data_IF_135595966735
#
_entry.id   IF_135595966735
#
_cell.length_a   1.000
_cell.length_b   1.000
_cell.length_c   1.000
_cell.angle_alpha   90.00
_cell.angle_beta   90.00
_cell.angle_gamma   90.00
#
_symmetry.space_group_name_H-M   'P 1'
#
loop_
_entity.id
_entity.type
_entity.pdbx_description
1 polymer ?
#
# COMPACT_ATOMS: atom_id res chain seq x y z
N UNK A 1 7.51 -0.74 -3.64
CA UNK A 1 6.88 0.72 -2.01
C UNK A 1 6.38 2.08 -3.01
N UNK A 2 5.58 3.05 -2.58
CA UNK A 2 5.33 3.90 -3.00
C UNK A 2 5.53 5.25 -1.57
N UNK A 3 6.32 6.29 -2.13
CA UNK A 3 6.47 7.69 -1.64
C UNK A 3 5.61 8.27 -0.79
N UNK A 4 5.09 7.93 0.06
CA UNK A 4 3.97 8.91 1.25
C UNK A 4 4.30 10.40 1.08
N UNK A 5 5.50 10.35 1.39
CA UNK A 5 5.66 12.05 2.35
C UNK A 5 7.28 11.64 2.94
N UNK A 6 7.02 13.03 3.45
CA UNK A 6 8.47 13.36 4.69
C UNK A 6 7.62 13.26 6.39
N UNK A 7 8.47 12.65 7.37
CA UNK A 7 8.00 12.62 8.72
C UNK A 7 7.62 13.97 9.09
N UNK A 8 8.33 15.26 8.40
CA UNK A 8 7.84 16.23 9.03
C UNK A 8 7.91 17.66 8.36
N UNK A 9 6.92 18.42 8.71
CA UNK A 9 6.59 19.55 8.08
C UNK A 9 8.08 20.46 7.80
N UNK A 10 7.74 21.18 5.96
CA UNK A 10 8.96 22.25 5.84
C UNK A 10 8.49 23.31 6.66
N UNK A 11 7.93 23.61 7.80
CA UNK A 11 6.89 24.73 8.03
C UNK A 11 7.88 25.21 9.16
N UNK A 12 8.66 26.91 9.04
CA UNK A 12 8.93 27.89 10.30
C UNK A 12 10.82 27.05 10.56
N UNK A 13 11.15 26.62 8.97
CA UNK A 13 12.25 26.53 9.69
C UNK A 13 13.71 27.37 9.95
N UNK A 14 14.02 27.03 11.36
CA UNK A 14 15.43 28.13 11.48
C UNK A 14 16.71 27.71 11.88
N UNK A 15 16.79 26.62 11.92
CA UNK A 15 17.92 25.91 12.29
C UNK A 15 17.74 24.34 11.02
N UNK A 16 19.00 23.83 10.67
CA UNK A 16 19.29 22.33 10.87
C UNK A 16 18.45 21.32 10.61
N UNK A 17 17.73 21.02 9.95
CA UNK A 17 16.25 19.90 9.89
C UNK A 17 16.90 18.37 9.41
N UNK A 18 16.98 17.11 9.93
CA UNK A 18 16.85 15.83 9.22
C UNK A 18 15.57 15.79 9.17
N UNK A 19 15.09 15.37 7.94
CA UNK A 19 13.93 14.50 7.38
C UNK A 19 13.86 13.16 6.99
N UNK A 20 12.80 11.98 7.43
CA UNK A 20 12.95 10.83 6.69
C UNK A 20 11.58 10.64 5.70
N UNK A 21 12.46 9.91 4.36
CA UNK A 21 11.41 10.11 3.28
C UNK A 21 10.38 8.68 4.35
N UNK A 22 9.01 8.64 4.35
CA UNK A 22 7.75 7.45 4.38
C UNK A 22 7.59 6.81 2.89
N UNK A 23 7.84 5.70 3.18
CA UNK A 23 7.27 4.62 2.27
C UNK A 23 6.61 3.70 2.71
N UNK A 24 4.73 3.47 1.62
CA UNK A 24 4.54 2.31 2.26
C UNK A 24 4.73 1.31 0.95
N UNK A 25 4.66 -0.74 1.37
CA UNK A 25 4.11 -1.49 0.38
C UNK A 25 3.13 -1.37 -0.08
N UNK A 26 2.70 -1.40 -1.66
CA UNK A 26 1.36 -1.59 -2.51
C UNK A 26 0.95 -3.26 -2.00
N UNK A 27 -0.22 -3.41 -1.45
CA UNK A 27 -0.62 -4.70 -1.34
C UNK A 27 -0.36 -5.56 -0.27
N UNK A 28 0.26 -4.71 0.67
CA UNK A 28 0.29 -4.49 2.57
C UNK A 28 -0.70 -4.23 3.02
N UNK A 29 -2.25 -4.94 2.92
CA UNK A 29 -2.91 -3.84 3.70
C UNK A 29 -3.66 -4.01 5.25
N UNK A 30 -2.49 -5.20 5.72
CA UNK A 30 -2.44 -5.46 7.02
C UNK A 30 -1.43 -4.59 7.68
N UNK A 31 -0.09 -4.32 7.56
CA UNK A 31 0.46 -3.25 7.67
C UNK A 31 1.87 -3.94 8.68
N UNK A 32 1.92 -5.39 8.20
CA UNK A 32 3.04 -6.11 8.78
C UNK A 32 4.58 -6.01 7.94
N UNK A 33 4.60 -5.78 7.04
CA UNK A 33 5.51 -5.00 6.68
C UNK A 33 5.69 -6.05 5.11
N UNK A 34 5.06 -7.34 4.80
CA UNK A 34 5.20 -8.27 3.66
C UNK A 34 3.92 -8.04 2.95
N UNK A 35 3.54 -8.18 1.93
CA UNK A 35 2.75 -8.84 0.99
C UNK A 35 2.27 -10.15 1.16
N UNK A 36 1.37 -10.59 1.56
CA UNK A 36 0.82 -11.63 1.86
C UNK A 36 -0.76 -12.70 0.90
N UNK A 37 -0.68 -13.66 0.83
CA UNK A 37 -2.09 -14.24 0.62
C UNK A 37 -3.38 -13.42 1.35
N UNK A 38 -2.98 -13.33 2.95
CA UNK A 38 -4.04 -12.67 3.77
C UNK A 38 -4.28 -11.49 3.12
N UNK A 39 -3.20 -10.67 2.21
CA UNK A 39 -3.61 -9.38 2.26
C UNK A 39 -4.19 -9.68 0.59
N UNK A 40 -3.86 -10.37 -0.33
CA UNK A 40 -4.98 -10.20 -2.00
C UNK A 40 -6.22 -10.42 -0.99
N UNK A 41 -6.72 -11.79 -0.61
CA UNK A 41 -7.77 -12.06 0.34
C UNK A 41 -8.96 -10.54 0.50
N UNK A 42 -8.20 -10.01 1.58
CA UNK A 42 -8.76 -8.44 1.88
C UNK A 42 -8.55 -7.75 1.02
N UNK A 43 -8.03 -7.15 -0.05
CA UNK A 43 -8.04 -6.86 -1.27
C UNK A 43 -9.33 -7.28 -2.24
N UNK A 44 -9.24 -8.41 -2.32
CA UNK A 44 -10.72 -9.00 -3.34
C UNK A 44 -11.68 -8.77 -1.96
N UNK A 45 -11.70 -8.81 -1.09
CA UNK A 45 -13.12 -8.96 -0.35
C UNK A 45 -13.72 -7.48 -0.19
N UNK A 46 -12.53 -6.13 -0.26
CA UNK A 46 -12.48 -4.45 -0.85
C UNK A 46 -13.29 -4.59 -2.13
N UNK A 47 -12.62 -5.17 -3.04
CA UNK A 47 -13.37 -5.01 -4.64
C UNK A 47 -14.59 -5.87 -4.46
N UNK A 48 -14.95 -6.53 -3.73
CA UNK A 48 -16.21 -6.92 -3.70
C UNK A 48 -17.30 -6.33 -2.60
N UNK A 49 -17.04 -5.27 -1.73
CA UNK A 49 -18.25 -4.07 -0.87
C UNK A 49 -17.91 -5.39 0.43
N UNK A 50 -17.39 -6.08 0.43
CA UNK A 50 -17.98 -6.78 1.89
C UNK A 50 -17.17 -6.23 2.70
N UNK A 51 -16.12 -5.29 2.45
CA UNK A 51 -15.13 -5.29 3.20
C UNK A 51 -15.12 -3.22 3.48
N UNK A 52 -14.79 -2.47 4.26
CA UNK A 52 -14.53 -1.03 4.32
C UNK A 52 -12.99 -0.87 3.44
N UNK A 53 -13.01 0.10 2.97
CA UNK A 53 -11.75 0.56 2.07
C UNK A 53 -11.11 1.58 3.01
N UNK A 54 -10.04 1.16 3.99
CA UNK A 54 -9.51 1.94 5.07
C UNK A 54 -8.17 3.04 4.53
N UNK A 55 -7.31 2.36 3.57
CA UNK A 55 -6.38 3.04 2.58
C UNK A 55 -6.82 2.59 1.09
N UNK A 56 -6.98 3.10 0.34
CA UNK A 56 -7.71 2.92 -1.07
C UNK A 56 -5.81 2.84 -1.89
N UNK A 57 -5.04 3.64 -1.34
CA UNK A 57 -3.34 3.74 -2.06
C UNK A 57 -3.00 2.53 -1.32
N UNK A 58 -2.84 1.95 -0.78
CA UNK A 58 -2.42 0.37 -0.40
C UNK A 58 -3.28 -0.51 -1.30
N UNK A 59 -4.53 -0.40 -1.15
CA UNK A 59 -5.19 -1.79 -2.37
C UNK A 59 -5.49 -1.64 -3.22
N UNK A 60 -5.30 -0.38 -3.73
CA UNK A 60 -4.65 -0.34 -5.41
C UNK A 60 -3.44 -0.45 -5.63
N UNK A 61 -3.02 -1.44 -6.15
CA UNK A 61 -1.85 -2.07 -6.60
C UNK A 61 -1.28 -1.86 -7.89
N UNK A 62 -1.74 -1.40 -9.13
CA UNK A 62 -1.99 -1.34 -10.13
C UNK A 62 -2.02 0.14 -10.54
N UNK A 63 -2.51 0.81 -9.51
CA UNK A 63 -2.48 2.75 -9.56
C UNK A 63 -3.58 3.12 -10.72
N UNK A 64 -4.43 2.33 -10.79
CA UNK A 64 -5.83 2.57 -11.42
C UNK A 64 -6.64 3.97 -11.08
N UNK A 65 -6.56 3.57 -9.89
CA UNK A 65 -7.16 4.49 -9.00
C UNK A 65 -8.86 3.62 -8.76
N UNK A 66 -8.59 2.73 -8.86
CA UNK A 66 -10.08 1.40 -8.41
C UNK A 66 -9.25 0.31 -7.68
N UNK A 67 -9.92 -0.13 -6.46
CA UNK A 67 -10.01 -1.78 -6.13
C UNK A 67 -10.57 -2.89 -6.66
N UNK A 68 -9.78 -3.15 -6.97
CA UNK A 68 -10.67 -4.64 -8.39
C UNK A 68 -10.19 -6.10 -7.75
N UNK A 69 -10.55 -6.59 -8.35
CA UNK A 69 -10.17 -8.10 -8.02
C UNK A 69 -8.70 -8.33 -9.27
N UNK A 70 -8.21 -7.17 -9.99
CA UNK A 70 -6.64 -7.20 -10.50
C UNK A 70 -5.84 -6.38 -9.38
N UNK A 71 -5.99 -6.28 -8.50
CA UNK A 71 -5.49 -5.42 -7.38
C UNK A 71 -5.08 -6.91 -6.69
N UNK A 72 -6.18 -7.47 -6.24
CA UNK A 72 -5.92 -8.82 -5.11
C UNK A 72 -5.18 -10.13 -5.81
N UNK A 73 -5.05 -9.81 -7.52
CA UNK A 73 -4.36 -11.07 -7.94
C UNK A 73 -3.01 -10.56 -8.16
N UNK A 74 -2.40 -9.67 -8.53
CA UNK A 74 -1.04 -8.80 -8.24
C UNK A 74 -0.90 -8.65 -6.98
N UNK A 75 -1.40 -8.22 -5.73
CA UNK A 75 -1.00 -8.95 -4.46
C UNK A 75 -0.80 -10.29 -4.12
N UNK A 76 -1.46 -11.21 -4.75
CA UNK A 76 -1.17 -12.62 -4.40
C UNK A 76 -0.43 -12.92 -5.69
N UNK A 77 0.44 -12.51 -6.50
CA UNK A 77 1.54 -12.66 -7.55
C UNK A 77 2.83 -11.88 -6.50
N UNK A 78 2.34 -11.04 -6.20
CA UNK A 78 3.20 -10.75 -5.62
C UNK A 78 4.02 -11.39 -4.26
N UNK A 79 3.03 -11.82 -3.27
CA UNK A 79 2.92 -12.49 -2.00
C UNK A 79 3.27 -14.65 -2.68
N UNK A 80 3.25 -14.84 -3.63
CA UNK A 80 3.49 -16.44 -3.99
C UNK A 80 5.13 -16.75 -5.01
N UNK A 81 5.74 -15.32 -4.82
CA UNK A 81 7.28 -15.23 -5.58
C UNK A 81 6.76 -15.85 -6.48
N UNK A 82 6.59 -16.03 -7.88
CA UNK A 82 7.16 -16.33 -8.93
C UNK A 82 8.35 -14.48 -9.28
N UNK A 83 9.27 -14.59 -8.88
CA UNK A 83 10.16 -12.87 -9.08
C UNK A 83 10.86 -12.86 -10.71
N UNK A 84 10.68 -11.83 -10.26
CA UNK A 84 11.38 -11.02 -11.31
C UNK A 84 11.36 -11.05 -13.00
#
# INVERSE_FOLDING_TARGET
YTFTGWDKAFTNITADLVVTAQYEMLGDVDGDGNVSMADALTILRMAMDILPVENQQIADVDGDGFITSMDALLALRFAMHIEQ
#
